data_IF_548644820021
#
_entry.id   IF_548644820021
#
_cell.length_a   1.000
_cell.length_b   1.000
_cell.length_c   1.000
_cell.angle_alpha   90.00
_cell.angle_beta   90.00
_cell.angle_gamma   90.00
#
_symmetry.space_group_name_H-M   'P 1'
#
loop_
_entity.id
_entity.type
_entity.pdbx_description
1 polymer ?
#
# COMPACT_ATOMS: atom_id res chain seq x y z
N UNK A 1 -18.19 5.01 9.92
CA UNK A 1 -16.65 4.18 11.02
C UNK A 1 -15.69 3.93 10.60
N UNK A 2 -14.98 3.54 11.78
CA UNK A 2 -13.18 3.57 11.45
C UNK A 2 -12.65 2.28 12.01
N UNK A 3 -11.91 1.56 11.25
CA UNK A 3 -11.34 -0.20 11.58
C UNK A 3 -10.22 0.56 12.85
N UNK A 4 -10.24 -1.03 13.76
CA UNK A 4 -9.45 -0.54 14.48
C UNK A 4 -8.20 -0.54 14.27
N UNK A 5 -7.76 0.34 14.79
CA UNK A 5 -5.73 0.69 14.65
C UNK A 5 -5.30 0.84 15.66
N UNK A 6 -4.01 0.80 16.01
CA UNK A 6 -2.96 1.07 16.89
C UNK A 6 -3.10 2.46 17.81
N UNK A 7 -4.23 3.69 16.99
CA UNK A 7 -3.66 4.62 17.62
C UNK A 7 -5.03 5.66 17.52
N UNK A 8 -6.37 5.10 17.51
CA UNK A 8 -7.60 6.06 17.05
C UNK A 8 -8.44 5.43 17.98
N UNK A 9 -9.62 6.48 18.69
CA UNK A 9 -10.47 6.36 19.95
C UNK A 9 -11.46 5.83 19.69
N UNK A 10 -12.20 6.46 18.44
CA UNK A 10 -13.30 5.73 18.23
C UNK A 10 -13.33 5.04 16.85
N UNK A 11 -13.07 3.55 17.27
CA UNK A 11 -12.90 2.40 15.98
C UNK A 11 -14.08 1.42 16.50
N UNK A 12 -14.13 0.56 15.45
CA UNK A 12 -15.35 -0.66 15.19
C UNK A 12 -14.58 -1.58 14.49
N UNK A 13 -14.83 -3.56 14.87
CA UNK A 13 -14.67 -4.45 13.84
C UNK A 13 -16.34 -4.57 12.76
N UNK A 14 -16.84 -3.88 13.19
CA UNK A 14 -18.14 -3.22 12.01
C UNK A 14 -17.63 -1.80 11.37
N UNK A 15 -16.24 -1.77 10.62
CA UNK A 15 -15.75 -1.01 10.05
C UNK A 15 -15.71 -1.22 8.70
N UNK A 16 -16.38 -1.78 7.62
CA UNK A 16 -16.04 -1.97 5.86
C UNK A 16 -16.95 -0.74 5.80
N UNK A 17 -17.08 0.57 5.41
CA UNK A 17 -17.83 1.15 5.05
C UNK A 17 -16.65 2.10 3.94
N UNK A 18 -17.76 2.64 3.42
CA UNK A 18 -16.99 3.90 2.50
C UNK A 18 -17.28 5.19 2.55
N UNK A 19 -17.00 6.20 2.17
CA UNK A 19 -17.48 7.61 1.89
C UNK A 19 -17.36 8.21 0.64
N UNK A 20 -18.65 8.02 -0.14
CA UNK A 20 -18.68 9.08 -1.18
C UNK A 20 -19.04 10.45 -1.59
N UNK A 21 -18.34 11.59 -2.32
CA UNK A 21 -18.48 12.66 -2.62
C UNK A 21 -18.37 13.24 -3.87
N UNK A 22 -19.97 13.28 -3.76
CA UNK A 22 -19.58 13.71 -5.25
C UNK A 22 -20.06 15.36 -5.55
N UNK A 23 -20.03 15.71 -6.86
CA UNK A 23 -20.28 17.55 -6.74
C UNK A 23 -21.33 18.19 -6.40
N UNK A 24 -21.28 19.07 -5.88
CA UNK A 24 -22.55 19.81 -5.30
C UNK A 24 -23.64 20.38 -6.49
N UNK A 25 -22.77 20.58 -7.83
CA UNK A 25 -23.75 20.90 -8.46
C UNK A 25 -24.30 19.94 -9.44
N UNK A 26 -24.54 18.86 -9.08
CA UNK A 26 -24.95 17.15 -9.26
C UNK A 26 -26.73 17.36 -9.23
N UNK A 27 -27.05 17.64 -10.00
CA UNK A 27 -28.94 17.49 -9.49
C UNK A 27 -29.45 15.94 -9.55
N UNK A 28 -29.53 15.15 -8.51
CA UNK A 28 -30.59 13.72 -8.72
C UNK A 28 -31.84 13.80 -8.86
N UNK A 29 -32.63 15.13 -8.94
CA UNK A 29 -34.26 15.29 -9.20
C UNK A 29 -34.20 15.40 -10.36
N UNK A 30 -32.91 15.01 -11.52
CA UNK A 30 -33.46 15.29 -12.89
C UNK A 30 -32.43 14.28 -13.42
N UNK A 31 -32.71 13.89 -14.76
CA UNK A 31 -31.31 12.41 -15.31
C UNK A 31 -30.15 13.35 -15.66
N UNK A 32 -29.13 12.74 -15.39
CA UNK A 32 -27.62 12.97 -14.82
C UNK A 32 -27.47 13.46 -16.57
N UNK A 33 -27.06 14.66 -17.06
CA UNK A 33 -27.08 15.30 -18.40
C UNK A 33 -25.46 14.52 -18.75
N UNK A 34 -24.22 14.78 -17.42
CA UNK A 34 -23.16 14.10 -17.92
C UNK A 34 -22.63 13.44 -16.77
N UNK A 35 -22.10 12.30 -17.16
CA UNK A 35 -21.45 10.99 -16.12
C UNK A 35 -20.36 11.37 -15.81
N UNK A 36 -19.66 11.11 -14.54
CA UNK A 36 -18.82 11.53 -13.60
C UNK A 36 -17.19 10.28 -13.25
N UNK A 37 -16.01 10.87 -13.78
CA UNK A 37 -15.28 9.82 -13.63
C UNK A 37 -15.31 9.44 -12.10
N UNK A 38 -14.65 8.38 -11.59
CA UNK A 38 -14.51 7.77 -9.93
C UNK A 38 -13.54 7.91 -9.74
N UNK A 39 -13.17 8.43 -8.50
CA UNK A 39 -11.94 8.24 -8.05
C UNK A 39 -11.65 7.30 -6.92
N UNK A 40 -11.32 6.07 -6.98
CA UNK A 40 -11.41 5.55 -5.41
C UNK A 40 -9.76 5.77 -4.69
N UNK A 41 -9.82 6.28 -3.08
CA UNK A 41 -8.90 6.63 -2.71
C UNK A 41 -8.42 4.99 -1.65
N UNK A 42 -7.56 4.54 -2.10
CA UNK A 42 -6.79 3.68 -0.44
C UNK A 42 -6.15 4.51 -0.08
N UNK A 43 -6.11 4.92 1.63
CA UNK A 43 -5.54 5.28 2.90
C UNK A 43 -4.28 4.28 3.16
N UNK A 44 -3.00 5.32 3.28
CA UNK A 44 -1.90 4.50 3.88
C UNK A 44 -2.00 4.60 5.44
N UNK A 45 -0.82 4.51 6.23
CA UNK A 45 -0.57 4.17 7.62
C UNK A 45 0.04 2.77 8.13
N UNK A 46 0.86 2.30 7.62
CA UNK A 46 1.48 1.08 7.48
C UNK A 46 1.00 -0.01 7.71
N UNK A 47 -0.35 -0.02 7.13
CA UNK A 47 -1.58 -1.32 7.44
C UNK A 47 -2.05 -1.79 9.00
N UNK A 48 -1.38 -0.31 9.65
CA UNK A 48 -2.04 -0.71 11.05
C UNK A 48 -2.46 0.36 11.58
N UNK A 49 -2.74 1.38 10.53
CA UNK A 49 -3.22 3.33 11.17
C UNK A 49 -4.00 3.25 10.30
N UNK A 50 -4.57 4.42 9.87
CA UNK A 50 -5.28 5.12 8.84
C UNK A 50 -6.85 5.07 9.07
N UNK A 51 -7.83 5.84 8.34
CA UNK A 51 -8.83 5.97 7.98
C UNK A 51 -9.27 6.52 6.83
N UNK A 52 -10.28 5.89 5.79
CA UNK A 52 -11.24 6.89 4.77
C UNK A 52 -11.91 8.61 5.08
N UNK A 53 -11.99 8.26 6.81
CA UNK A 53 -12.58 9.32 7.65
C UNK A 53 -11.52 10.95 8.17
N UNK A 54 -10.27 10.33 7.62
CA UNK A 54 -9.42 11.34 8.45
C UNK A 54 -9.99 13.02 7.80
N UNK A 55 -9.64 13.68 8.49
CA UNK A 55 -10.03 15.20 7.65
C UNK A 55 -8.51 15.75 6.16
N UNK A 56 -7.83 14.94 6.34
CA UNK A 56 -6.87 14.81 5.07
C UNK A 56 -7.81 14.21 4.70
N UNK A 57 -8.17 13.63 4.06
CA UNK A 57 -8.80 12.62 2.87
C UNK A 57 -10.28 13.62 2.45
N UNK A 58 -10.82 14.43 3.23
CA UNK A 58 -12.16 14.96 2.78
C UNK A 58 -12.52 15.35 1.27
N UNK A 59 -12.67 14.30 0.62
CA UNK A 59 -12.77 14.33 -1.01
C UNK A 59 -13.63 15.76 -1.43
N UNK A 60 -14.51 15.84 -0.88
CA UNK A 60 -15.56 17.33 -0.80
C UNK A 60 -14.48 17.95 -1.92
N UNK A 61 -12.85 18.80 -1.88
CA UNK A 61 -12.64 19.34 -2.83
C UNK A 61 -12.16 19.12 -3.57
N UNK A 62 -11.73 17.96 -3.90
CA UNK A 62 -11.22 17.23 -5.15
C UNK A 62 -12.18 16.92 -6.07
N UNK A 63 -13.64 16.84 -5.20
CA UNK A 63 -14.84 15.90 -6.01
C UNK A 63 -15.48 17.48 -6.99
N UNK A 64 -15.57 18.74 -6.25
CA UNK A 64 -15.95 19.82 -6.53
C UNK A 64 -15.02 20.45 -7.65
N UNK A 65 -13.61 20.32 -7.21
CA UNK A 65 -13.12 21.18 -7.97
C UNK A 65 -12.63 19.98 -9.57
N UNK A 66 -12.46 19.61 -9.40
CA UNK A 66 -12.16 18.22 -11.18
C UNK A 66 -13.46 17.85 -11.31
N UNK A 67 -14.51 18.03 -10.88
CA UNK A 67 -16.08 17.68 -11.11
C UNK A 67 -15.67 15.76 -11.01
N UNK A 68 -15.57 15.32 -10.45
CA UNK A 68 -15.30 13.78 -10.35
C UNK A 68 -15.95 13.37 -8.86
N UNK A 69 -16.25 12.29 -9.33
CA UNK A 69 -16.88 10.87 -7.37
C UNK A 69 -15.61 10.57 -6.94
N UNK A 70 -15.53 11.00 -5.69
CA UNK A 70 -14.53 10.45 -4.85
C UNK A 70 -15.01 9.72 -3.54
N UNK A 71 -14.87 8.27 -3.66
CA UNK A 71 -15.15 7.58 -3.14
C UNK A 71 -13.54 6.80 -2.00
N UNK A 72 -13.74 7.22 -0.77
CA UNK A 72 -12.55 6.69 0.15
C UNK A 72 -12.99 5.37 0.86
N UNK A 73 -12.52 4.25 0.83
CA UNK A 73 -12.59 3.01 1.24
C UNK A 73 -12.06 2.90 2.75
N UNK A 74 -12.55 2.28 3.95
CA UNK A 74 -11.56 1.64 4.78
C UNK A 74 -11.67 0.22 4.50
N UNK A 75 -10.42 -0.30 5.61
CA UNK A 75 -10.51 -1.31 5.02
C UNK A 75 -9.41 -1.88 6.39
N UNK A 76 -9.55 -3.30 7.02
CA UNK A 76 -9.20 -4.14 7.83
C UNK A 76 -7.71 -3.95 8.27
N UNK A 77 -7.20 -3.19 9.15
CA UNK A 77 -5.86 -3.12 9.24
C UNK A 77 -5.16 -3.83 10.79
N UNK A 78 -3.69 -4.40 11.00
CA UNK A 78 -3.43 -4.96 11.76
C UNK A 78 -3.19 -6.58 11.77
N UNK A 79 -3.09 -6.93 13.32
CA UNK A 79 -4.02 -8.74 13.46
C UNK A 79 -5.11 -8.81 12.34
N UNK A 80 -6.22 -8.09 12.62
CA UNK A 80 -7.58 -7.66 12.19
C UNK A 80 -7.91 -7.93 10.72
N UNK A 81 -6.97 -7.79 10.09
CA UNK A 81 -6.73 -7.63 8.47
C UNK A 81 -5.41 -8.55 7.79
N UNK A 82 -4.31 -8.59 8.50
CA UNK A 82 -3.35 -9.01 7.91
C UNK A 82 -2.86 -10.28 8.89
N UNK A 83 -3.44 -11.08 10.10
CA UNK A 83 -3.03 -12.53 10.54
C UNK A 83 -3.14 -13.83 9.75
N UNK A 84 -1.98 -14.42 10.12
CA UNK A 84 -1.59 -15.47 9.27
C UNK A 84 -1.39 -16.85 10.32
N UNK A 85 -1.95 -17.80 10.25
CA UNK A 85 -2.46 -18.79 11.49
C UNK A 85 -2.41 -20.07 10.76
N UNK A 86 -2.87 -19.80 9.41
CA UNK A 86 -2.63 -21.16 8.10
C UNK A 86 -3.16 -21.03 7.07
N UNK A 87 -3.93 -22.04 5.97
CA UNK A 87 -3.82 -22.06 4.99
C UNK A 87 -5.66 -21.48 4.31
N UNK A 88 -6.42 -22.42 5.31
CA UNK A 88 -7.76 -22.41 4.86
C UNK A 88 -8.30 -21.44 5.39
N UNK A 89 -9.19 -20.41 5.33
CA UNK A 89 -10.16 -19.71 5.90
C UNK A 89 -11.32 -20.59 6.55
N UNK A 90 -11.57 -21.11 6.59
CA UNK A 90 -12.57 -21.97 7.23
C UNK A 90 -12.08 -22.32 8.77
N UNK A 91 -10.88 -22.73 8.68
CA UNK A 91 -9.92 -23.36 10.04
C UNK A 91 -8.76 -22.53 10.03
N UNK A 92 -8.50 -21.79 9.90
CA UNK A 92 -7.61 -20.51 10.25
C UNK A 92 -7.78 -19.20 9.68
N UNK A 93 -6.90 -18.11 10.21
CA UNK A 93 -6.28 -16.89 9.78
C UNK A 93 -5.48 -17.00 8.16
N UNK A 94 -6.15 -16.71 6.97
CA UNK A 94 -5.31 -17.08 5.64
C UNK A 94 -4.70 -15.83 5.30
N UNK A 95 -5.02 -14.80 6.29
CA UNK A 95 -4.67 -13.17 5.92
C UNK A 95 -4.78 -12.81 4.40
N UNK A 96 -4.07 -11.70 4.47
CA UNK A 96 -4.52 -10.41 3.31
C UNK A 96 -5.92 -10.03 3.12
N UNK A 97 -6.32 -9.95 4.48
CA UNK A 97 -8.36 -9.82 3.95
C UNK A 97 -8.04 -8.42 3.78
N UNK A 98 -7.34 -7.48 4.31
CA UNK A 98 -7.58 -5.73 3.98
C UNK A 98 -7.15 -5.84 2.11
N UNK A 99 -6.62 -6.49 2.17
CA UNK A 99 -6.66 -6.45 -0.03
C UNK A 99 -7.75 -7.36 -0.35
N UNK A 100 -8.77 -7.87 0.41
CA UNK A 100 -10.08 -8.25 -0.13
C UNK A 100 -11.03 -7.34 0.43
N UNK A 101 -10.89 -6.60 1.38
CA UNK A 101 -11.96 -6.01 1.47
C UNK A 101 -11.83 -4.82 0.74
N UNK A 102 -10.58 -3.93 0.14
CA UNK A 102 -10.23 -3.08 -0.82
C UNK A 102 -11.14 -3.63 -1.74
N UNK A 103 -10.63 -5.11 -2.30
CA UNK A 103 -11.43 -5.45 -3.68
C UNK A 103 -12.96 -5.43 -3.48
N UNK A 104 -13.32 -5.76 -2.44
CA UNK A 104 -14.98 -5.66 -2.03
C UNK A 104 -15.34 -4.51 -1.92
N UNK A 105 -14.74 -3.47 -1.59
CA UNK A 105 -14.67 -2.00 -2.09
C UNK A 105 -14.69 -1.17 -3.41
N UNK A 106 -13.86 -2.25 -4.12
CA UNK A 106 -13.77 -1.64 -5.53
C UNK A 106 -15.33 -2.86 -6.83
N UNK A 107 -15.43 -3.82 -6.60
CA UNK A 107 -16.66 -4.35 -6.82
C UNK A 107 -18.08 -3.59 -6.31
N UNK A 108 -18.14 -3.47 -4.97
CA UNK A 108 -18.95 -2.11 -4.75
C UNK A 108 -19.26 -1.01 -5.78
N UNK A 109 -18.23 -0.29 -5.58
CA UNK A 109 -18.21 0.86 -6.55
C UNK A 109 -18.52 0.35 -8.07
N UNK A 110 -18.08 -0.54 -8.68
CA UNK A 110 -18.47 -1.00 -10.14
C UNK A 110 -19.93 -1.61 -10.08
N UNK A 111 -20.44 -2.10 -9.16
CA UNK A 111 -22.13 -2.40 -9.00
C UNK A 111 -22.84 -1.18 -9.00
N UNK A 112 -22.70 -0.20 -7.97
CA UNK A 112 -23.64 0.98 -7.29
C UNK A 112 -23.55 2.29 -7.95
N UNK A 113 -22.01 2.66 -8.76
CA UNK A 113 -21.58 3.97 -8.69
C UNK A 113 -22.53 5.02 -10.03
N UNK A 114 -22.59 4.46 -10.60
CA UNK A 114 -23.83 4.78 -11.36
C UNK A 114 -25.01 5.53 -10.74
N UNK A 115 -25.53 5.23 -10.02
CA UNK A 115 -26.69 6.43 -9.12
C UNK A 115 -26.41 7.09 -8.54
N UNK A 116 -24.82 7.28 -8.08
CA UNK A 116 -23.68 8.71 -7.74
C UNK A 116 -23.88 9.05 -9.08
N UNK A 117 -24.06 8.90 -10.61
CA UNK A 117 -23.50 9.03 -11.49
C UNK A 117 -22.22 8.95 -12.45
N UNK A 118 -21.44 7.84 -11.66
CA UNK A 118 -20.65 7.63 -12.28
C UNK A 118 -20.68 7.37 -13.94
N UNK A 119 -19.46 7.37 -14.22
CA UNK A 119 -19.22 7.13 -15.81
C UNK A 119 -18.79 5.90 -16.30
N UNK A 120 -19.75 4.83 -16.94
CA UNK A 120 -19.14 3.37 -17.07
C UNK A 120 -18.07 3.38 -18.44
N UNK A 121 -17.68 4.24 -19.16
CA UNK A 121 -16.18 4.46 -19.78
C UNK A 121 -17.14 4.21 -21.19
N UNK A 122 -16.49 4.54 -22.46
CA UNK A 122 -16.95 4.47 -23.99
C UNK A 122 -17.28 3.03 -24.40
N UNK A 123 -16.33 2.04 -23.44
CA UNK A 123 -16.34 0.80 -23.48
C UNK A 123 -17.38 -0.23 -22.86
N UNK A 124 -18.14 0.35 -22.18
CA UNK A 124 -19.15 -0.33 -21.22
C UNK A 124 -20.41 -0.93 -22.24
N UNK A 125 -20.38 -0.60 -23.90
CA UNK A 125 -21.52 -0.73 -24.31
C UNK A 125 -21.21 -2.06 -24.94
N UNK A 126 -21.63 -3.11 -23.99
CA UNK A 126 -21.72 -4.50 -23.91
C UNK A 126 -20.99 -5.51 -24.11
N UNK A 127 -20.16 -5.29 -22.70
CA UNK A 127 -19.60 -6.27 -22.54
C UNK A 127 -19.77 -7.21 -20.80
N UNK A 128 -20.58 -8.25 -20.89
CA UNK A 128 -20.56 -8.90 -19.06
C UNK A 128 -19.24 -9.20 -18.67
N UNK A 129 -18.72 -8.97 -17.72
CA UNK A 129 -17.48 -9.39 -17.29
C UNK A 129 -17.82 -10.29 -16.16
N UNK A 130 -17.29 -11.26 -16.19
CA UNK A 130 -17.50 -12.14 -15.17
C UNK A 130 -16.07 -12.13 -14.37
N UNK A 131 -16.61 -11.60 -13.20
CA UNK A 131 -15.14 -11.67 -11.74
C UNK A 131 -15.54 -12.32 -11.23
N UNK A 132 -14.41 -13.56 -10.91
CA UNK A 132 -13.82 -14.44 -10.55
C UNK A 132 -13.43 -14.36 -9.21
N UNK A 133 -14.02 -13.84 -7.89
CA UNK A 133 -13.83 -13.44 -6.28
C UNK A 133 -13.81 -15.04 -5.47
N UNK A 134 -13.12 -15.34 -5.13
CA UNK A 134 -13.43 -16.46 -4.08
C UNK A 134 -14.44 -16.60 -3.62
N UNK A 135 -15.76 -17.57 -3.55
CA UNK A 135 -16.87 -17.28 -3.20
C UNK A 135 -17.60 -16.64 -3.79
N UNK A 136 -17.44 -15.62 -4.43
CA UNK A 136 -18.44 -15.36 -5.17
C UNK A 136 -18.53 -15.45 -7.10
N UNK A 137 -19.35 -15.91 -7.61
CA UNK A 137 -19.65 -15.66 -9.39
C UNK A 137 -20.07 -14.56 -9.61
N UNK A 138 -19.62 -13.22 -9.69
CA UNK A 138 -19.94 -11.84 -10.50
C UNK A 138 -20.36 -11.67 -12.12
N UNK A 139 -21.93 -11.34 -11.82
CA UNK A 139 -22.02 -10.81 -13.35
C UNK A 139 -21.98 -9.09 -12.88
N UNK A 140 -20.87 -8.34 -13.74
CA UNK A 140 -20.92 -7.09 -13.98
C UNK A 140 -21.23 -6.38 -15.36
N UNK A 141 -22.20 -5.66 -15.14
CA UNK A 141 -22.84 -5.57 -16.60
C UNK A 141 -22.26 -4.07 -17.24
N UNK A 142 -21.87 -3.46 -16.79
CA UNK A 142 -21.01 -2.28 -16.77
C UNK A 142 -19.75 -2.05 -16.03
N UNK A 143 -18.82 -1.40 -17.09
CA UNK A 143 -17.35 -1.12 -15.90
C UNK A 143 -17.10 0.00 -16.01
N UNK A 144 -17.20 1.23 -14.90
CA UNK A 144 -17.41 2.40 -14.29
C UNK A 144 -15.62 2.49 -14.68
N UNK A 145 -15.36 3.72 -15.30
CA UNK A 145 -13.78 4.46 -15.72
C UNK A 145 -13.42 5.30 -14.05
N UNK A 146 -12.98 3.96 -13.54
CA UNK A 146 -12.14 3.98 -12.04
C UNK A 146 -10.50 4.11 -12.10
N UNK A 147 -10.09 5.30 -11.65
CA UNK A 147 -8.84 5.83 -10.98
C UNK A 147 -8.43 5.03 -9.74
N UNK A 148 -7.79 3.99 -9.46
CA UNK A 148 -7.35 3.83 -8.08
C UNK A 148 -6.07 4.31 -7.62
N UNK A 149 -6.52 5.36 -6.83
CA UNK A 149 -5.51 6.28 -5.78
C UNK A 149 -5.20 5.73 -4.67
N UNK A 150 -4.17 5.90 -4.09
CA UNK A 150 -3.44 5.62 -2.68
C UNK A 150 -2.00 6.38 -2.21
N UNK A 151 -1.83 6.70 -1.04
CA UNK A 151 -0.50 6.95 -0.56
C UNK A 151 0.33 5.74 0.43
N UNK A 152 1.66 6.10 0.48
CA UNK A 152 2.24 4.92 1.37
C UNK A 152 1.71 3.43 1.11
N UNK A 153 1.14 3.03 2.21
CA UNK A 153 0.93 1.70 2.48
C UNK A 153 -0.58 1.64 1.74
N UNK A 154 -1.84 2.58 1.22
CA UNK A 154 -2.44 2.49 0.46
C UNK A 154 -1.45 2.53 -0.92
N UNK A 155 -0.76 3.33 -1.76
CA UNK A 155 0.09 3.24 -2.70
C UNK A 155 0.67 1.61 -3.13
N UNK A 156 1.26 0.95 -2.06
CA UNK A 156 1.33 -0.53 -1.90
C UNK A 156 0.75 -0.76 -1.98
N UNK A 157 -0.83 -0.93 -1.83
CA UNK A 157 -2.30 -1.81 -2.15
C UNK A 157 -2.42 -1.45 -3.55
N UNK A 158 -2.46 -0.06 -4.17
CA UNK A 158 -2.45 -0.39 -5.21
C UNK A 158 -1.90 -0.79 -6.15
N UNK A 159 -0.22 -1.03 -5.98
CA UNK A 159 0.56 -1.59 -6.66
C UNK A 159 0.08 -2.97 -6.41
N UNK A 160 -0.27 -3.45 -5.65
CA UNK A 160 -0.51 -4.88 -5.48
C UNK A 160 -2.05 -5.09 -6.49
N UNK A 161 -3.14 -4.30 -6.69
CA UNK A 161 -3.65 -4.24 -7.66
C UNK A 161 -3.71 -4.19 -8.75
N UNK A 162 -2.62 -3.55 -8.87
CA UNK A 162 -1.87 -3.82 -10.75
C UNK A 162 -1.52 -5.24 -10.80
N UNK A 163 -1.32 -5.62 -9.69
CA UNK A 163 -0.47 -7.34 -9.70
C UNK A 163 -1.69 -8.63 -10.23
N UNK A 164 -2.59 -8.08 -8.97
CA UNK A 164 -3.78 -8.98 -8.88
C UNK A 164 -4.77 -9.24 -9.97
N UNK A 165 -4.90 -10.24 -10.63
CA UNK A 165 -5.39 -10.44 -11.96
C UNK A 165 -7.49 -10.54 -11.39
N UNK A 166 -7.39 -10.85 -10.51
CA UNK A 166 -9.04 -10.78 -9.70
C UNK A 166 -9.27 -8.97 -9.77
N UNK A 167 -8.34 -8.32 -9.60
CA UNK A 167 -8.50 -6.63 -9.71
C UNK A 167 -8.84 -5.97 -10.77
N UNK A 168 -7.85 -6.97 -12.10
CA UNK A 168 -7.76 -6.42 -13.09
C UNK A 168 -9.22 -5.09 -13.70
N UNK A 169 -10.63 -5.95 -13.81
CA UNK A 169 -11.41 -5.34 -14.53
C UNK A 169 -11.87 -4.16 -13.31
N UNK A 170 -11.41 -3.84 -12.23
CA UNK A 170 -12.18 -2.49 -11.53
C UNK A 170 -11.78 -1.63 -11.16
N UNK A 171 -10.67 -1.40 -11.99
CA UNK A 171 -10.13 0.02 -12.48
C UNK A 171 -9.62 0.23 -13.85
N UNK A 172 -9.32 1.13 -14.05
CA UNK A 172 -8.64 1.60 -15.77
C UNK A 172 -7.40 2.24 -16.00
N UNK A 173 -6.96 3.03 -14.50
CA UNK A 173 -5.75 3.77 -14.62
C UNK A 173 -5.52 3.86 -13.06
N UNK A 174 -4.15 4.14 -12.40
CA UNK A 174 -3.58 4.12 -10.97
C UNK A 174 -2.24 5.73 -10.65
N UNK A 175 -2.95 6.14 -9.57
CA UNK A 175 -1.98 6.92 -9.25
C UNK A 175 -1.26 6.51 -7.70
N UNK A 176 -0.35 6.40 -7.44
CA UNK A 176 0.56 5.71 -6.50
C UNK A 176 1.69 6.88 -6.01
N UNK A 177 1.20 7.56 -5.03
CA UNK A 177 2.08 8.02 -3.69
C UNK A 177 2.77 7.90 -2.85
N UNK A 178 4.35 8.25 -3.06
CA UNK A 178 5.21 7.83 -2.17
C UNK A 178 5.29 5.99 -1.44
N UNK A 179 5.22 5.54 -2.83
CA UNK A 179 4.98 3.99 -2.92
C UNK A 179 6.30 3.00 -2.32
N UNK A 180 5.92 2.28 -1.07
CA UNK A 180 7.47 2.27 -0.68
C UNK A 180 7.93 0.35 -1.07
N UNK A 181 8.39 0.96 -2.29
CA UNK A 181 9.01 -0.01 -2.86
C UNK A 181 10.20 -1.04 -2.22
N UNK A 182 10.78 -0.37 -1.35
CA UNK A 182 12.33 -0.53 -0.72
C UNK A 182 11.32 -1.69 0.47
N UNK A 183 10.43 -1.55 0.71
CA UNK A 183 9.94 -3.08 2.16
C UNK A 183 9.13 -4.18 1.47
N UNK A 184 9.72 -5.38 1.16
CA UNK A 184 9.76 -6.31 0.82
C UNK A 184 8.37 -7.14 1.57
N UNK A 185 7.59 -7.86 0.74
CA UNK A 185 6.30 -8.10 1.51
C UNK A 185 7.06 -9.62 2.00
N UNK A 186 6.27 -9.81 2.83
CA UNK A 186 6.43 -11.30 3.67
C UNK A 186 6.42 -12.46 2.95
N UNK A 187 6.90 -13.69 2.76
CA UNK A 187 7.12 -14.73 2.71
C UNK A 187 5.87 -15.23 3.60
N UNK A 188 5.52 -16.50 3.37
CA UNK A 188 4.26 -17.27 3.92
C UNK A 188 5.42 -17.67 5.07
N UNK A 189 5.98 -17.98 5.22
CA UNK A 189 6.99 -18.92 6.63
C UNK A 189 6.90 -17.38 7.61
N UNK A 190 7.87 -16.04 7.12
CA UNK A 190 7.34 -15.12 7.79
C UNK A 190 6.22 -14.67 8.90
N UNK A 191 5.00 -14.80 7.43
CA UNK A 191 3.76 -14.45 7.92
C UNK A 191 2.98 -15.13 9.43
N UNK A 192 3.88 -16.80 8.84
CA UNK A 192 3.17 -17.82 10.24
C UNK A 192 3.95 -17.83 11.06
N UNK A 193 5.25 -17.60 11.18
CA UNK A 193 5.73 -17.05 12.05
C UNK A 193 5.41 -15.72 12.92
N UNK A 194 4.96 -14.92 12.39
CA UNK A 194 4.58 -13.74 12.92
C UNK A 194 2.88 -14.40 14.09
N UNK A 195 2.07 -14.96 13.06
CA UNK A 195 1.29 -15.64 13.65
C UNK A 195 1.11 -16.02 15.09
N UNK A 196 2.16 -17.00 14.63
CA UNK A 196 2.39 -18.06 16.06
C UNK A 196 3.05 -17.44 17.04
N UNK A 197 3.93 -16.22 16.57
CA UNK A 197 4.01 -15.57 18.56
C UNK A 197 2.91 -14.22 18.85
N UNK A 198 2.25 -14.02 17.68
CA UNK A 198 1.19 -13.06 18.60
C UNK A 198 0.12 -14.34 19.02
N UNK A 199 -0.50 -15.55 18.78
CA UNK A 199 -0.92 -16.64 19.21
C UNK A 199 -0.51 -16.88 20.43
N UNK A 200 0.90 -16.80 21.01
CA UNK A 200 1.33 -17.18 22.48
C UNK A 200 0.97 -15.71 22.95
N UNK A 201 0.75 -14.91 22.32
CA UNK A 201 0.38 -13.15 23.17
C UNK A 201 -0.65 -13.76 23.89
N UNK A 202 -1.49 -13.93 23.16
CA UNK A 202 -2.72 -14.33 23.48
C UNK A 202 -3.06 -15.28 24.30
N UNK A 203 -2.55 -16.26 24.52
CA UNK A 203 -2.90 -17.90 24.86
C UNK A 203 -3.63 -18.34 24.42
N UNK A 204 -3.94 -18.13 23.09
CA UNK A 204 -4.29 -19.28 21.88
C UNK A 204 -2.79 -19.75 21.23
N UNK A 205 -3.63 -21.17 20.45
CA UNK A 205 -2.63 -21.79 19.46
C UNK A 205 -3.15 -21.20 18.48
N UNK A 206 -1.97 -21.56 17.16
CA UNK A 206 -2.72 -21.16 15.86
C UNK A 206 -3.69 -22.41 15.18
N UNK A 207 -3.90 -23.28 16.03
CA UNK A 207 -5.11 -24.84 15.58
C UNK A 207 -5.88 -24.18 15.81
N UNK A 208 -6.11 -23.06 17.25
CA UNK A 208 -7.17 -22.91 17.93
C UNK A 208 -7.62 -21.48 17.34
N UNK A 209 -8.43 -21.84 16.00
CA UNK A 209 -9.21 -20.81 15.16
C UNK A 209 -10.75 -20.25 16.03
N UNK A 210 -10.98 -20.77 16.66
CA UNK A 210 -12.14 -20.48 17.61
C UNK A 210 -11.35 -19.48 18.57
N UNK A 211 -10.75 -19.79 19.35
CA UNK A 211 -10.24 -18.91 20.30
C UNK A 211 -9.92 -17.74 20.05
N UNK A 212 -9.08 -17.66 18.64
CA UNK A 212 -8.60 -16.46 18.21
C UNK A 212 -9.45 -15.30 17.67
N UNK A 213 -10.63 -16.23 17.12
CA UNK A 213 -12.02 -15.07 16.82
C UNK A 213 -13.06 -14.92 18.20
N UNK A 214 -12.36 -15.32 19.44
CA UNK A 214 -13.20 -14.91 20.22
C UNK A 214 -12.23 -14.08 21.12
N UNK A 215 -11.40 -13.20 21.12
CA UNK A 215 -10.53 -12.56 21.55
C UNK A 215 -11.13 -11.10 21.30
N UNK A 216 -11.48 -10.50 22.41
CA UNK A 216 -11.94 -9.09 22.48
C UNK A 216 -10.64 -8.59 21.69
N UNK A 217 -11.56 -7.58 20.60
CA UNK A 217 -10.35 -6.18 19.91
C UNK A 217 -9.41 -5.70 20.77
N UNK A 218 -9.49 -5.55 22.29
CA UNK A 218 -8.22 -4.83 23.37
C UNK A 218 -7.41 -5.69 23.47
N UNK A 219 -7.45 -7.09 23.39
CA UNK A 219 -6.70 -7.80 23.47
C UNK A 219 -5.62 -8.37 22.32
N UNK A 220 -6.36 -8.11 20.93
CA UNK A 220 -6.07 -8.19 19.77
C UNK A 220 -4.93 -7.36 19.51
N UNK A 221 -5.62 -5.88 19.89
CA UNK A 221 -4.38 -4.61 19.81
C UNK A 221 -3.32 -4.62 21.25
N UNK A 222 -3.21 -5.19 22.17
CA UNK A 222 -2.51 -5.31 23.13
C UNK A 222 -1.42 -6.78 22.59
N UNK A 223 -1.92 -7.55 21.67
CA UNK A 223 -1.44 -8.72 21.50
C UNK A 223 0.41 -8.45 20.59
N UNK A 224 -1.01 -7.60 19.33
CA UNK A 224 -0.32 -7.34 18.04
C UNK A 224 0.93 -6.31 18.45
N UNK A 225 0.77 -5.46 19.36
CA UNK A 225 1.66 -4.48 19.85
C UNK A 225 3.02 -5.19 20.33
N UNK A 226 2.73 -6.23 21.22
CA UNK A 226 3.82 -6.58 22.07
C UNK A 226 4.06 -7.75 21.05
N UNK A 227 3.74 -8.53 19.50
CA UNK A 227 4.09 -9.21 18.46
C UNK A 227 5.53 -8.33 17.59
N UNK A 228 4.87 -6.88 17.57
CA UNK A 228 5.85 -5.59 16.63
C UNK A 228 6.78 -5.39 17.07
N UNK A 229 7.05 -5.55 18.51
CA UNK A 229 8.58 -5.39 19.27
C UNK A 229 9.82 -6.14 18.89
N UNK A 230 9.43 -7.36 18.26
CA UNK A 230 10.31 -8.72 18.07
C UNK A 230 10.47 -8.51 16.88
N UNK A 231 11.66 -8.07 16.28
CA UNK A 231 12.15 -8.24 14.94
C UNK A 231 11.99 -9.84 14.21
N UNK A 232 11.18 -9.87 13.29
CA UNK A 232 10.82 -11.15 12.97
C UNK A 232 11.96 -11.55 11.86
N UNK A 233 12.72 -10.80 11.34
CA UNK A 233 13.81 -11.46 10.48
C UNK A 233 14.61 -10.31 10.23
N UNK A 234 15.92 -10.44 11.47
CA UNK A 234 17.10 -9.52 11.34
C UNK A 234 17.67 -8.66 10.46
N UNK A 235 17.78 -9.92 9.01
CA UNK A 235 18.27 -9.59 7.79
C UNK A 235 17.66 -8.64 6.95
N UNK A 236 16.50 -8.10 7.51
CA UNK A 236 15.08 -7.66 6.65
C UNK A 236 14.56 -5.86 7.93
N UNK A 237 15.42 -5.45 7.57
CA UNK A 237 15.18 -4.25 8.89
C UNK A 237 14.08 -3.68 8.67
N UNK A 238 13.69 -3.52 7.16
CA UNK A 238 12.89 -2.25 7.13
C UNK A 238 11.40 -3.09 7.11
N UNK A 239 11.37 -4.42 6.92
CA UNK A 239 9.82 -4.79 7.79
C UNK A 239 9.41 -4.40 8.94
N UNK A 240 10.16 -3.81 9.69
CA UNK A 240 9.75 -3.10 11.41
C UNK A 240 8.37 -2.19 10.85
N UNK A 241 8.69 -1.36 9.68
CA UNK A 241 7.00 -0.32 9.52
C UNK A 241 6.14 -0.86 8.95
N UNK A 242 6.47 -1.94 8.65
CA UNK A 242 4.90 -2.54 8.41
C UNK A 242 5.08 -4.10 8.91
N UNK A 243 5.08 -4.14 9.83
CA UNK A 243 4.68 -5.33 10.73
C UNK A 243 3.87 -6.60 10.54
N UNK A 244 2.74 -5.78 10.50
CA UNK A 244 1.61 -5.94 9.59
C UNK A 244 1.42 -6.00 8.34
N UNK A 245 0.64 -6.70 7.63
CA UNK A 245 0.60 -6.04 5.81
C UNK A 245 0.53 -7.35 5.26
N UNK A 246 0.46 -6.83 4.07
CA UNK A 246 0.41 -8.04 2.86
C UNK A 246 1.58 -8.97 2.96
N UNK A 247 1.07 -10.04 2.20
CA UNK A 247 1.82 -11.24 2.17
C UNK A 247 1.59 -11.58 0.91
N UNK A 248 3.04 -12.83 0.57
CA UNK A 248 3.11 -13.78 -0.83
C UNK A 248 1.99 -14.84 -0.19
N UNK A 249 1.45 -14.95 -0.62
CA UNK A 249 0.65 -16.09 -0.67
C UNK A 249 0.17 -17.44 -1.54
N UNK A 250 0.83 -16.57 -2.72
CA UNK A 250 1.07 -17.77 -4.02
C UNK A 250 -0.18 -17.82 -4.91
N UNK A 251 -1.35 -17.02 -4.34
CA UNK A 251 -2.51 -17.09 -5.30
C UNK A 251 -2.92 -15.88 -5.67
N UNK A 252 -3.03 -14.85 -4.39
CA UNK A 252 -3.35 -13.60 -4.63
C UNK A 252 -2.71 -13.00 -5.11
N UNK A 253 -1.41 -13.09 -4.28
CA UNK A 253 -0.25 -12.39 -4.61
C UNK A 253 1.07 -13.35 -4.18
N UNK A 254 1.93 -13.44 -5.86
CA UNK A 254 2.32 -14.31 -6.52
C UNK A 254 3.71 -14.26 -6.02
N UNK A 255 4.28 -12.81 -6.32
CA UNK A 255 5.73 -12.26 -5.81
C UNK A 255 5.84 -10.94 -5.56
N UNK A 256 7.40 -10.39 -5.22
CA UNK A 256 7.61 -8.99 -4.94
C UNK A 256 7.30 -8.24 -5.45
N UNK A 257 6.30 -6.75 -5.50
CA UNK A 257 6.44 -5.83 -6.03
C UNK A 257 7.46 -5.55 -7.10
N UNK A 258 8.79 -5.16 -6.54
CA UNK A 258 9.77 -4.64 -7.60
C UNK A 258 10.08 -5.41 -8.63
N UNK A 259 9.83 -6.93 -8.28
CA UNK A 259 10.19 -7.62 -9.48
C UNK A 259 9.01 -7.66 -10.19
N UNK A 260 8.11 -8.01 -10.09
CA UNK A 260 7.00 -7.81 -10.99
C UNK A 260 7.06 -7.00 -11.76
N UNK A 261 7.28 -5.61 -11.03
CA UNK A 261 7.34 -4.31 -11.96
C UNK A 261 8.14 -3.98 -12.89
N UNK A 262 9.62 -4.85 -12.47
CA UNK A 262 10.37 -4.74 -13.17
C UNK A 262 10.43 -5.59 -14.45
N UNK A 263 9.94 -6.82 -14.28
CA UNK A 263 9.75 -7.86 -15.25
C UNK A 263 8.91 -7.86 -16.07
N UNK A 264 7.56 -6.42 -15.81
CA UNK A 264 6.28 -6.72 -16.17
C UNK A 264 5.35 -7.45 -15.97
N UNK A 265 5.30 -7.90 -14.97
CA UNK A 265 4.32 -8.75 -14.30
C UNK A 265 2.90 -8.02 -13.85
N UNK A 266 2.59 -7.59 -14.45
CA UNK A 266 1.52 -6.65 -13.73
C UNK A 266 0.78 -5.95 -14.97
N UNK A 267 -0.77 -5.09 -14.48
CA UNK A 267 -1.22 -4.63 -15.30
C UNK A 267 -0.60 -3.21 -16.83
N UNK A 268 0.31 -3.65 -16.78
CA UNK A 268 1.38 -2.38 -17.97
C UNK A 268 0.37 -1.70 -19.06
N UNK A 269 -0.41 -2.63 -19.71
CA UNK A 269 -1.13 -1.15 -19.93
C UNK A 269 -2.44 -0.37 -20.11
N UNK A 270 -2.02 -0.08 -18.70
CA UNK A 270 -3.20 0.75 -17.43
C UNK A 270 -2.36 1.68 -17.45
N UNK A 271 -3.16 3.44 -17.45
CA UNK A 271 -2.44 4.38 -17.07
C UNK A 271 -1.45 4.65 -15.81
N UNK A 272 -0.76 4.81 -15.42
CA UNK A 272 0.02 4.88 -14.49
C UNK A 272 0.65 6.26 -13.99
N UNK A 273 0.60 7.18 -13.07
CA UNK A 273 0.90 8.43 -12.26
C UNK A 273 1.61 7.56 -10.69
N UNK A 274 3.06 8.23 -10.85
CA UNK A 274 3.73 7.65 -9.99
C UNK A 274 4.62 8.61 -9.13
N UNK A 275 4.89 9.18 -8.19
CA UNK A 275 5.54 10.15 -7.22
C UNK A 275 6.14 9.90 -6.32
N UNK A 276 6.76 10.82 -5.77
CA UNK A 276 7.22 10.67 -4.19
C UNK A 276 7.28 12.31 -3.89
N UNK A 277 7.76 12.57 -2.50
CA UNK A 277 7.83 13.75 -1.86
C UNK A 277 9.64 13.96 -2.08
N UNK A 278 9.84 15.38 -2.01
CA UNK A 278 11.36 15.61 -2.00
C UNK A 278 12.30 14.55 -0.73
N UNK A 279 11.39 14.55 0.52
CA UNK A 279 12.07 14.43 1.81
C UNK A 279 11.91 13.36 2.76
N UNK A 280 10.98 12.66 2.27
CA UNK A 280 10.04 11.21 2.79
C UNK A 280 11.21 10.79 4.07
N UNK A 281 12.62 10.71 3.55
CA UNK A 281 13.25 10.06 4.24
C UNK A 281 13.71 10.83 5.71
N UNK A 282 13.05 11.87 5.73
CA UNK A 282 13.48 12.50 7.37
C UNK A 282 12.16 11.84 7.97
N UNK A 283 11.02 11.88 7.81
CA UNK A 283 9.99 10.90 8.89
C UNK A 283 10.25 9.73 9.35
N UNK A 284 10.60 8.95 8.33
CA UNK A 284 11.07 7.32 9.29
C UNK A 284 12.15 7.39 9.97
N UNK A 285 13.61 8.28 9.62
CA UNK A 285 14.84 8.11 10.41
C UNK A 285 14.00 8.72 11.93
N UNK A 286 13.69 10.21 11.76
CA UNK A 286 13.48 10.87 13.06
C UNK A 286 12.22 9.84 13.84
N UNK A 287 11.30 9.49 13.47
CA UNK A 287 10.34 8.49 13.74
C UNK A 287 11.23 6.88 14.32
N UNK A 288 12.00 6.58 14.28
CA UNK A 288 12.97 5.55 14.58
C UNK A 288 14.28 6.15 15.64
N UNK A 289 14.72 7.09 15.44
CA UNK A 289 15.79 7.67 16.13
C UNK A 289 15.30 9.18 16.57
N UNK A 290 14.72 8.95 17.99
CA UNK A 290 14.36 9.93 18.68
C UNK A 290 15.85 10.77 19.70
N UNK A 291 16.77 10.34 19.37
CA UNK A 291 18.04 10.93 20.01
C UNK A 291 19.02 11.26 18.61
N UNK A 292 19.96 12.03 18.80
CA UNK A 292 21.23 12.47 18.16
C UNK A 292 21.90 10.67 17.46
N UNK A 293 22.30 10.32 16.12
CA UNK A 293 22.80 9.49 15.77
C UNK A 293 24.39 9.53 15.30
N UNK A 294 25.11 8.67 16.02
CA UNK A 294 26.31 8.86 15.77
C UNK A 294 27.15 7.82 14.66
N UNK A 295 28.53 8.59 13.98
CA UNK A 295 28.84 8.03 13.01
C UNK A 295 28.78 6.31 12.69
N UNK A 296 28.96 5.86 13.91
CA UNK A 296 28.99 4.65 14.44
C UNK A 296 28.02 4.03 14.18
N UNK A 297 26.83 4.55 14.93
CA UNK A 297 25.49 3.74 14.54
C UNK A 297 24.81 4.08 13.20
N UNK A 298 25.34 5.26 12.55
CA UNK A 298 24.60 5.41 11.35
C UNK A 298 25.63 4.48 10.14
N UNK A 299 26.81 4.12 10.53
CA UNK A 299 27.42 3.19 9.85
C UNK A 299 26.84 1.83 9.77
N UNK A 300 26.49 1.04 11.31
CA UNK A 300 25.81 -0.33 11.48
C UNK A 300 24.24 0.16 10.47
N UNK A 301 23.72 0.90 10.93
CA UNK A 301 22.49 1.16 10.33
C UNK A 301 22.18 1.41 8.69
N UNK A 302 23.32 1.89 7.75
CA UNK A 302 23.75 1.86 6.83
C UNK A 302 24.19 0.55 6.08
N UNK A 303 25.03 -0.51 6.98
CA UNK A 303 25.32 -1.75 6.46
C UNK A 303 24.25 -2.91 6.55
N UNK A 304 23.59 -2.48 7.91
CA UNK A 304 22.45 -3.45 8.25
C UNK A 304 21.61 -3.42 6.75
N UNK A 305 20.86 -2.06 6.41
CA UNK A 305 19.70 -1.91 5.11
C UNK A 305 20.74 -2.45 3.78
N UNK A 306 21.92 -1.61 3.55
CA UNK A 306 22.55 -1.57 1.97
C UNK A 306 23.84 -2.87 1.90
N UNK A 307 24.02 -3.63 2.88
CA UNK A 307 24.61 -4.87 2.93
C UNK A 307 26.26 -4.45 2.05
N UNK A 308 26.59 -4.97 1.04
CA UNK A 308 27.82 -4.96 0.14
C UNK A 308 27.80 -3.77 -0.22
N UNK A 309 26.78 -3.10 -0.62
CA UNK A 309 26.55 -2.05 -1.08
C UNK A 309 27.13 -0.33 0.27
N UNK A 310 27.23 -0.89 1.60
CA UNK A 310 26.98 0.05 2.50
C UNK A 310 29.00 0.84 2.44
N UNK A 311 30.01 0.49 2.27
CA UNK A 311 31.12 1.10 1.78
C UNK A 311 30.91 2.07 0.93
N UNK A 312 30.43 1.80 -0.10
CA UNK A 312 30.49 3.02 -1.51
C UNK A 312 29.23 4.22 -0.88
N UNK A 313 28.15 3.88 -0.24
CA UNK A 313 27.18 4.70 0.27
C UNK A 313 28.00 5.64 1.48
N UNK A 314 28.85 4.96 2.30
CA UNK A 314 28.97 5.61 3.43
C UNK A 314 30.64 6.30 2.67
N UNK A 315 30.93 5.87 1.71
CA UNK A 315 32.37 6.39 1.55
C UNK A 315 31.84 7.99 0.50
N UNK A 316 30.98 8.03 -0.18
CA UNK A 316 30.16 8.98 -0.90
C UNK A 316 29.25 10.08 0.03
N UNK A 317 28.71 9.61 1.02
CA UNK A 317 27.59 10.39 1.92
C UNK A 317 28.64 11.27 3.24
N UNK A 318 29.19 10.38 3.65
CA UNK A 318 29.25 10.28 5.20
C UNK A 318 30.80 11.80 5.32
N UNK A 319 31.39 12.00 4.18
CA UNK A 319 32.07 13.35 3.73
C UNK A 319 31.59 14.40 3.86
N UNK A 320 30.02 14.35 3.35
CA UNK A 320 29.31 15.65 3.59
C UNK A 320 28.36 16.34 4.54
N UNK A 321 28.54 15.35 5.49
CA UNK A 321 27.76 15.56 6.83
C UNK A 321 28.63 15.43 7.92
N UNK A 322 29.17 16.60 8.18
CA UNK A 322 30.44 16.79 9.13
C UNK A 322 29.96 16.96 10.83
N UNK A 323 28.36 16.88 10.44
CA UNK A 323 27.61 17.19 12.37
C UNK A 323 27.69 15.95 13.43
N UNK A 324 27.61 15.64 13.96
CA UNK A 324 27.45 14.41 15.48
C UNK A 324 26.76 13.90 15.08
N UNK A 325 25.51 14.57 14.47
CA UNK A 325 23.97 14.07 14.33
C UNK A 325 24.20 13.53 13.05
N UNK A 326 24.12 12.35 12.75
CA UNK A 326 23.89 11.82 11.23
C UNK A 326 22.69 11.29 10.56
N UNK A 327 21.39 11.57 11.50
CA UNK A 327 20.13 11.26 11.13
C UNK A 327 19.65 12.69 9.84
N UNK A 328 20.27 13.56 9.56
CA UNK A 328 19.86 14.18 8.24
C UNK A 328 20.53 13.34 7.07
N UNK A 329 21.78 12.81 7.57
CA UNK A 329 22.55 11.95 6.13
C UNK A 329 21.81 11.08 6.02
N UNK A 330 21.51 10.25 6.89
CA UNK A 330 20.31 8.82 6.57
C UNK A 330 18.78 9.15 6.12
N UNK A 331 18.47 10.06 6.33
CA UNK A 331 17.22 10.61 5.82
C UNK A 331 17.72 10.89 4.57
N UNK A 332 18.69 11.71 3.62
CA UNK A 332 18.86 11.97 2.38
C UNK A 332 19.70 10.43 1.37
N UNK A 333 20.08 9.62 2.38
CA UNK A 333 20.38 8.25 1.17
C UNK A 333 19.17 7.54 1.47
N UNK A 334 18.34 7.26 2.43
CA UNK A 334 17.10 6.79 2.19
C UNK A 334 16.34 7.49 0.85
N UNK A 335 16.02 8.78 0.77
CA UNK A 335 15.36 9.54 0.01
C UNK A 335 16.17 9.22 -1.17
N UNK A 336 17.41 8.83 -1.48
CA UNK A 336 18.24 9.08 -2.88
C UNK A 336 17.84 7.45 -3.47
N UNK A 337 17.92 6.49 -2.42
CA UNK A 337 17.21 4.91 -2.46
C UNK A 337 16.11 5.01 -3.05
N UNK A 338 15.02 5.61 -2.45
CA UNK A 338 13.72 5.95 -3.03
C UNK A 338 13.42 6.46 -4.43
N UNK A 339 14.23 7.21 -4.63
CA UNK A 339 13.82 8.16 -6.47
C UNK A 339 14.81 7.21 -7.29
N UNK A 340 15.39 6.08 -6.84
CA UNK A 340 16.63 5.44 -7.67
C UNK A 340 15.31 4.02 -7.84
N UNK A 341 15.21 3.65 -7.15
CA UNK A 341 14.20 2.43 -7.22
C UNK A 341 13.13 2.78 -8.30
N UNK A 342 12.27 3.93 -7.91
CA UNK A 342 11.38 4.82 -8.62
C UNK A 342 11.67 4.85 -10.32
N UNK A 343 12.89 5.17 -10.44
CA UNK A 343 13.46 5.92 -11.84
C UNK A 343 13.58 4.59 -12.33
N UNK A 344 14.43 3.54 -11.92
CA UNK A 344 14.42 2.08 -12.18
C UNK A 344 13.14 0.94 -12.78
N UNK A 345 11.78 1.04 -11.63
CA UNK A 345 10.83 0.95 -12.27
C UNK A 345 10.02 1.58 -13.75
N UNK A 346 10.48 2.93 -13.45
CA UNK A 346 9.55 3.85 -14.93
C UNK A 346 11.05 3.42 -16.03
N UNK A 347 12.13 3.35 -15.86
CA UNK A 347 12.54 2.83 -17.20
C UNK A 347 12.46 1.51 -17.40
N UNK A 348 12.18 0.89 -16.68
CA UNK A 348 11.35 -0.38 -17.24
C UNK A 348 10.29 -1.00 -17.66
N UNK A 349 9.69 0.46 -18.11
CA UNK A 349 8.34 0.58 -18.63
C UNK A 349 8.12 0.81 -19.90
N UNK A 350 9.50 1.40 -20.49
CA UNK A 350 9.65 1.80 -21.52
C UNK A 350 8.64 1.38 -22.85
N UNK A 351 7.41 1.77 -23.34
CA UNK A 351 6.60 1.32 -24.20
C UNK A 351 5.51 2.61 -24.33
N UNK A 352 5.61 3.18 -25.25
CA UNK A 352 5.59 4.26 -26.16
C UNK A 352 4.19 5.09 -25.90
N UNK A 353 3.98 5.25 -24.56
CA UNK A 353 3.35 6.15 -23.72
C UNK A 353 3.42 7.09 -22.40
N UNK A 354 5.00 7.39 -22.26
CA UNK A 354 5.46 7.31 -20.70
C UNK A 354 5.81 9.35 -21.52
N UNK A 355 4.32 10.00 -21.08
CA UNK A 355 4.87 11.18 -20.69
C UNK A 355 5.49 11.56 -19.19
N UNK A 356 6.64 12.60 -19.48
CA UNK A 356 7.20 13.30 -17.93
C UNK A 356 8.03 12.60 -17.08
N UNK A 357 9.11 12.32 -17.46
CA UNK A 357 10.29 12.52 -16.89
C UNK A 357 11.11 13.35 -18.30
N UNK A 358 11.57 14.73 -17.90
CA UNK A 358 12.18 15.82 -18.29
C UNK A 358 14.03 14.53 -18.67
N UNK A 359 14.19 14.44 -20.05
CA UNK A 359 15.86 14.51 -20.28
C UNK A 359 16.57 14.65 -19.38
N UNK A 360 16.73 15.61 -19.21
CA UNK A 360 17.95 16.17 -17.97
C UNK A 360 17.84 15.48 -16.69
N UNK A 361 16.00 15.43 -15.71
CA UNK A 361 16.09 14.77 -14.93
C UNK A 361 16.30 13.48 -14.79
N UNK A 362 16.34 12.40 -15.88
CA UNK A 362 16.88 11.01 -16.23
C UNK A 362 18.13 11.10 -16.31
N UNK A 363 19.25 11.67 -17.02
CA UNK A 363 20.13 11.89 -17.27
C UNK A 363 20.66 11.84 -15.64
N UNK A 364 20.56 13.24 -15.00
CA UNK A 364 21.00 13.24 -13.14
C UNK A 364 20.55 12.06 -12.31
N UNK A 365 19.00 11.50 -12.46
CA UNK A 365 19.18 9.85 -12.03
C UNK A 365 19.54 9.11 -12.12
N UNK A 366 20.11 9.00 -13.55
CA UNK A 366 21.19 7.73 -14.04
C UNK A 366 22.41 8.03 -13.39
N UNK A 367 23.19 9.10 -12.96
CA UNK A 367 23.98 9.58 -12.40
C UNK A 367 24.17 8.69 -11.18
N UNK A 368 23.35 9.49 -10.66
CA UNK A 368 22.76 8.77 -9.08
C UNK A 368 22.80 8.19 -8.50
N UNK A 369 22.08 6.95 -9.32
CA UNK A 369 21.59 5.36 -9.40
C UNK A 369 22.16 4.37 -9.86
N UNK A 370 23.46 4.98 -10.84
CA UNK A 370 24.20 3.83 -11.48
C UNK A 370 25.44 2.78 -10.76
N UNK A 371 25.59 2.75 -9.41
CA UNK A 371 26.20 1.55 -8.85
C UNK A 371 24.85 0.91 -8.59
N UNK A 372 25.17 -0.59 -9.05
CA UNK A 372 24.35 -1.60 -9.62
C UNK A 372 23.34 -1.95 -8.24
N UNK A 373 24.09 -0.91 -6.87
CA UNK A 373 24.01 -1.81 -5.56
C UNK A 373 22.91 -1.18 -4.41
N UNK A 374 22.24 0.17 -4.96
CA UNK A 374 21.45 1.41 -4.53
C UNK A 374 19.98 0.21 -4.56
N UNK A 375 19.84 -0.56 -5.00
CA UNK A 375 18.56 -1.10 -5.15
C UNK A 375 17.80 -2.51 -5.13
N UNK A 376 19.04 -3.30 -4.10
CA UNK A 376 18.97 -4.44 -3.60
C UNK A 376 18.61 -4.79 -2.00
#
# INVERSE_FOLDING_TARGET
>A
MTCISSFLQQVSEDCLYLNIFVPRDVNFSSPLQSLLPVMVWIHGGDFIAGSASKPMHDGRFISNFTHTIVVNVEYRLGAFGFLVSGKDPQTSAAGNYGILDQQAALVWVQRNIAVFGGDPGKASKQTHTQIHIPGQCLKIRHLFYVTLFGESAGAQSVSLHLMIQSSKPLFKQAVLQSLPFSIPLKTRHDALKLGKNFAKQTNCSVSDFVCLLSLPPQAVLSAQMKTSSKIVNPFRFLEVFETWGPYIDGELIKEQAIAAFQKGHWQKEKAVLLGTTSEEGVLFVYGVFNKPVSAVECTVYITAIFKQHALRILHKYLPLYRDADHRNMMAQVRQTQKKCILTRVFMSWKGRNSGYLSRKTMKKLRLLCFPKGLVK
#
